data_IF_653618078844
#
_entry.id   IF_653618078844
#
_cell.length_a   1.000
_cell.length_b   1.000
_cell.length_c   1.000
_cell.angle_alpha   90.00
_cell.angle_beta   90.00
_cell.angle_gamma   90.00
#
_symmetry.space_group_name_H-M   'P 1'
#
loop_
_entity.id
_entity.type
_entity.pdbx_description
1 polymer ?
#
# COMPACT_ATOMS: atom_id res chain seq x y z
N UNK A 1 -3.78 -10.26 2.43
CA UNK A 1 -3.48 -9.62 1.85
C UNK A 1 -3.13 -8.34 2.26
N UNK A 2 -2.69 -7.06 1.81
CA UNK A 2 -2.55 -5.82 2.52
C UNK A 2 -3.79 -4.98 1.96
N UNK A 3 -4.20 -4.99 1.12
CA UNK A 3 -5.68 -4.80 0.79
C UNK A 3 -6.76 -4.82 1.35
N UNK A 4 -7.08 -6.23 1.89
CA UNK A 4 -8.07 -6.40 2.31
C UNK A 4 -7.89 -6.40 3.71
N UNK A 5 -7.05 -6.16 4.63
CA UNK A 5 -6.77 -5.77 5.64
C UNK A 5 -7.23 -4.32 6.39
N UNK A 6 -6.43 -3.18 4.84
CA UNK A 6 -6.84 -1.55 5.28
C UNK A 6 -8.16 -1.77 5.25
N UNK A 7 -9.39 -2.70 4.39
CA UNK A 7 -10.68 -2.31 3.95
C UNK A 7 -11.22 -2.72 5.44
N UNK A 8 -11.01 -4.07 5.71
CA UNK A 8 -11.88 -4.50 7.52
C UNK A 8 -11.52 -3.41 8.62
N UNK A 9 -10.06 -2.68 8.06
CA UNK A 9 -10.65 -1.81 9.29
C UNK A 9 -10.62 -0.40 9.78
N UNK A 10 -11.95 -0.50 8.09
CA UNK A 10 -12.63 0.78 7.69
C UNK A 10 -12.13 1.91 6.92
N UNK A 11 -10.32 1.21 7.12
CA UNK A 11 -9.31 2.25 5.58
C UNK A 11 -10.21 2.00 4.43
N UNK A 12 -9.29 2.74 3.28
CA UNK A 12 -9.47 2.96 2.09
C UNK A 12 -8.52 2.71 1.47
N UNK A 13 -8.63 2.00 0.19
CA UNK A 13 -7.33 1.46 -1.03
C UNK A 13 -7.20 2.90 -1.63
N UNK A 14 -6.64 3.24 -2.02
CA UNK A 14 -6.39 4.82 -2.69
C UNK A 14 -5.73 3.97 -4.59
N UNK A 15 -4.77 3.49 -3.81
CA UNK A 15 -4.31 3.10 -5.26
C UNK A 15 -3.21 1.77 -4.89
N UNK A 16 -4.02 0.52 -5.45
CA UNK A 16 -4.22 -1.02 -4.99
C UNK A 16 -2.54 -1.38 -5.36
N UNK A 17 -1.89 -2.49 -4.74
CA UNK A 17 -0.66 -2.69 -4.67
C UNK A 17 -0.31 -2.87 -6.10
N UNK A 18 1.29 -2.22 -6.79
CA UNK A 18 1.99 -2.09 -8.39
C UNK A 18 2.90 -2.03 -7.78
N UNK A 19 3.59 -2.88 -9.07
CA UNK A 19 5.08 -2.67 -9.22
C UNK A 19 5.78 -1.94 -9.98
N UNK A 20 7.16 -0.87 -9.07
CA UNK A 20 7.93 0.00 -10.26
C UNK A 20 9.10 -1.01 -10.21
N UNK A 21 9.10 -1.11 -11.53
CA UNK A 21 10.12 -2.07 -12.20
C UNK A 21 11.63 -1.55 -11.52
N UNK A 22 12.25 -2.34 -10.92
CA UNK A 22 13.84 -2.75 -10.55
C UNK A 22 13.81 -1.80 -9.33
N UNK A 23 12.68 -1.41 -8.65
CA UNK A 23 12.46 -0.52 -7.25
C UNK A 23 11.65 -1.31 -6.20
N UNK A 24 10.70 -2.06 -6.61
CA UNK A 24 9.94 -2.73 -5.25
C UNK A 24 8.54 -2.63 -5.53
N UNK A 25 7.61 -3.23 -4.52
CA UNK A 25 6.12 -3.02 -4.73
C UNK A 25 5.51 -1.80 -4.11
N UNK A 26 4.59 -1.26 -4.19
CA UNK A 26 3.96 -0.41 -3.34
C UNK A 26 2.36 0.28 -3.84
N UNK A 27 2.13 0.78 -2.31
CA UNK A 27 0.66 1.02 -2.43
C UNK A 27 0.22 2.20 -1.65
N UNK A 28 -0.98 2.84 -2.06
CA UNK A 28 -1.29 4.38 -1.39
C UNK A 28 -3.01 3.59 -0.51
N UNK A 29 -2.81 4.52 0.87
CA UNK A 29 -4.43 4.18 1.46
C UNK A 29 -4.59 5.32 2.10
N UNK A 30 -5.86 5.39 2.96
CA UNK A 30 -5.80 6.36 3.90
C UNK A 30 -6.72 5.43 5.03
N UNK A 31 -6.86 6.01 6.00
CA UNK A 31 -7.42 5.41 7.91
C UNK A 31 -8.54 5.92 7.88
N UNK A 32 -9.53 5.76 8.80
CA UNK A 32 -11.00 6.22 8.70
C UNK A 32 -10.98 7.85 9.43
N UNK A 33 -9.67 8.34 9.67
CA UNK A 33 -9.01 9.92 10.06
C UNK A 33 -9.34 10.47 9.16
N UNK A 34 -8.89 10.08 7.96
CA UNK A 34 -8.42 10.38 6.98
C UNK A 34 -6.53 10.79 6.16
N UNK A 35 -5.97 10.39 7.37
CA UNK A 35 -4.81 10.27 6.84
C UNK A 35 -3.95 9.28 6.07
N UNK A 36 -2.88 10.03 5.27
CA UNK A 36 -3.14 9.25 3.41
C UNK A 36 -1.42 8.84 3.78
N UNK A 37 -1.20 7.10 3.32
CA UNK A 37 -0.32 6.53 3.99
C UNK A 37 0.06 5.66 2.22
N UNK A 38 1.58 5.79 2.43
CA UNK A 38 2.30 5.17 0.89
C UNK A 38 2.88 3.95 1.86
N UNK A 39 3.02 2.67 1.52
CA UNK A 39 3.44 1.57 1.91
C UNK A 39 4.66 1.18 0.57
N UNK A 40 6.12 1.04 0.92
CA UNK A 40 6.47 0.34 -0.21
C UNK A 40 7.43 -0.76 0.45
N UNK A 41 7.63 -2.09 -0.11
CA UNK A 41 8.58 -3.07 -0.23
C UNK A 41 9.93 -2.97 -1.06
N UNK A 42 10.82 -3.02 -1.22
CA UNK A 42 11.57 -3.15 -1.76
C UNK A 42 12.16 -4.47 -2.26
N UNK A 43 12.61 -4.11 -3.70
CA UNK A 43 12.95 -5.50 -4.14
C UNK A 43 14.57 -6.10 -3.78
N UNK A 44 15.06 -6.73 -3.59
CA UNK A 44 16.63 -7.68 -2.99
C UNK A 44 17.34 -6.88 -4.34
N UNK A 45 18.48 -5.74 -3.45
CA UNK A 45 19.23 -6.07 -4.75
C UNK A 45 20.44 -6.87 -4.48
N UNK A 46 20.56 -7.18 -5.84
CA UNK A 46 21.40 -8.25 -6.03
C UNK A 46 23.22 -8.04 -5.63
#
# INVERSE_FOLDING_TARGET
AMPARVESLGGKVILPPQDIPDVGRFMVMQDPQGAVLMLITYFDKN
#
